data_IF_195560719289
#
_entry.id   IF_195560719289
#
_cell.length_a   1.000
_cell.length_b   1.000
_cell.length_c   1.000
_cell.angle_alpha   90.00
_cell.angle_beta   90.00
_cell.angle_gamma   90.00
#
_symmetry.space_group_name_H-M   'P 1'
#
loop_
_entity.id
_entity.type
_entity.pdbx_description
1 polymer ?
#
# COMPACT_ATOMS: atom_id res chain seq x y z
N UNK A 1 17.96 -30.26 -10.63
CA UNK A 1 16.89 -28.92 -10.25
C UNK A 1 17.27 -27.92 -10.88
N UNK A 2 16.54 -26.80 -11.44
CA UNK A 2 16.24 -25.98 -11.45
C UNK A 2 16.93 -25.09 -10.55
N UNK A 3 17.87 -24.27 -10.36
CA UNK A 3 18.29 -23.54 -9.29
C UNK A 3 17.44 -21.93 -9.71
N UNK A 4 17.04 -21.69 -7.95
CA UNK A 4 16.08 -20.41 -8.69
C UNK A 4 16.91 -19.24 -8.29
N UNK A 5 16.79 -18.53 -9.22
CA UNK A 5 17.72 -17.17 -10.16
C UNK A 5 17.13 -15.72 -9.41
N UNK A 6 15.73 -15.57 -9.18
CA UNK A 6 15.42 -14.94 -8.61
C UNK A 6 13.87 -15.30 -7.72
N UNK A 7 13.99 -14.79 -6.86
CA UNK A 7 12.95 -14.88 -5.47
C UNK A 7 12.08 -13.93 -5.26
N UNK A 8 10.97 -13.87 -5.65
CA UNK A 8 10.03 -12.90 -5.34
C UNK A 8 8.95 -13.25 -4.44
N UNK A 9 8.77 -12.03 -3.24
CA UNK A 9 7.46 -12.31 -2.04
C UNK A 9 7.06 -10.96 -2.00
N UNK A 10 5.80 -11.37 -2.66
CA UNK A 10 4.76 -10.23 -2.01
C UNK A 10 3.44 -10.99 -1.14
N UNK A 11 3.36 -11.01 -0.10
CA UNK A 11 1.95 -11.07 0.58
C UNK A 11 0.78 -10.13 0.15
N UNK A 12 0.27 -10.75 -0.91
CA UNK A 12 -1.28 -10.50 -1.43
C UNK A 12 -1.76 -10.70 0.00
N UNK A 13 -2.42 -9.76 0.98
CA UNK A 13 -3.69 -9.95 1.67
C UNK A 13 -3.77 -10.70 1.95
N UNK A 14 -2.94 -11.34 3.56
CA UNK A 14 -3.06 -12.72 4.21
C UNK A 14 -2.81 -11.61 6.04
N UNK A 15 -3.37 -11.78 6.33
CA UNK A 15 -3.37 -12.09 8.14
C UNK A 15 -2.90 -10.31 8.25
N UNK A 16 -2.58 -10.01 9.74
CA UNK A 16 -2.15 -8.73 10.87
C UNK A 16 -0.62 -8.25 9.86
N UNK A 17 -0.65 -7.39 9.63
CA UNK A 17 0.76 -6.63 9.49
C UNK A 17 1.91 -7.25 10.50
N UNK A 18 1.84 -7.71 11.22
CA UNK A 18 3.09 -7.79 12.20
C UNK A 18 3.00 -9.72 11.83
N UNK A 19 2.04 -10.25 11.67
CA UNK A 19 2.53 -11.91 11.29
C UNK A 19 2.86 -11.26 9.80
N UNK A 20 2.64 -10.56 9.03
CA UNK A 20 3.24 -10.64 7.60
C UNK A 20 4.82 -10.54 7.53
N UNK A 21 4.98 -9.24 8.35
CA UNK A 21 6.55 -8.89 8.50
C UNK A 21 7.04 -10.31 9.06
N UNK A 22 6.74 -10.84 10.16
CA UNK A 22 7.30 -12.48 10.65
C UNK A 22 7.16 -12.94 9.72
N UNK A 23 5.95 -13.70 9.12
CA UNK A 23 6.67 -14.48 7.80
C UNK A 23 7.46 -14.22 6.79
N UNK A 24 7.55 -13.08 6.31
CA UNK A 24 8.41 -12.23 5.16
C UNK A 24 10.25 -12.88 5.47
N UNK A 25 9.99 -12.47 6.71
CA UNK A 25 11.56 -12.72 7.38
C UNK A 25 11.81 -14.35 7.23
N UNK A 26 10.73 -15.11 8.11
CA UNK A 26 10.83 -16.31 8.14
C UNK A 26 10.89 -17.47 6.32
N UNK A 27 10.15 -16.78 5.83
CA UNK A 27 9.92 -17.19 4.47
C UNK A 27 11.66 -16.77 3.48
N UNK A 28 12.28 -15.89 4.22
CA UNK A 28 13.40 -15.42 3.69
C UNK A 28 14.28 -15.99 4.42
N UNK A 29 14.56 -16.78 5.63
CA UNK A 29 15.62 -17.18 6.27
C UNK A 29 15.40 -19.01 5.73
N UNK A 30 14.30 -19.52 5.16
CA UNK A 30 14.40 -20.62 4.65
C UNK A 30 14.29 -20.77 3.32
N UNK A 31 14.54 -19.77 2.30
CA UNK A 31 14.43 -19.86 0.73
C UNK A 31 15.64 -19.07 0.57
N UNK A 32 16.35 -18.12 1.11
CA UNK A 32 17.21 -17.51 0.47
C UNK A 32 18.57 -18.21 0.62
N UNK A 33 19.17 -19.29 1.39
CA UNK A 33 20.36 -19.88 1.68
C UNK A 33 20.06 -21.35 0.69
N UNK A 34 19.00 -21.48 -0.27
CA UNK A 34 19.03 -22.41 -1.12
C UNK A 34 19.15 -22.23 -2.38
N UNK A 35 18.78 -20.35 -2.59
CA UNK A 35 19.45 -19.69 -3.55
C UNK A 35 20.48 -19.85 -4.12
N UNK A 36 20.97 -19.81 -5.45
CA UNK A 36 22.21 -19.65 -6.30
C UNK A 36 23.05 -18.36 -5.66
N UNK A 37 24.56 -18.31 -5.42
CA UNK A 37 25.47 -17.09 -5.14
C UNK A 37 24.76 -16.04 -6.45
N UNK A 38 24.88 -14.64 -5.97
CA UNK A 38 24.06 -13.76 -7.06
C UNK A 38 23.02 -13.96 -7.81
N UNK A 39 21.78 -14.61 -7.04
CA UNK A 39 20.59 -14.94 -7.04
C UNK A 39 20.50 -13.48 -6.87
N UNK A 40 19.18 -12.91 -7.31
CA UNK A 40 18.03 -11.47 -6.28
C UNK A 40 16.96 -11.71 -5.57
N UNK A 41 17.08 -11.41 -4.10
CA UNK A 41 15.57 -11.03 -3.63
C UNK A 41 14.79 -9.69 -4.29
N UNK A 42 13.78 -10.27 -4.55
CA UNK A 42 12.38 -8.66 -4.75
C UNK A 42 11.77 -8.78 -3.39
N UNK A 43 12.25 -8.09 -2.79
CA UNK A 43 10.85 -7.58 -1.73
C UNK A 43 9.86 -6.70 -1.56
N UNK A 44 8.76 -7.40 -2.36
CA UNK A 44 7.68 -6.49 -2.79
C UNK A 44 6.29 -5.95 -1.97
N UNK A 45 6.71 -6.58 -1.02
CA UNK A 45 5.51 -6.54 0.16
C UNK A 45 5.95 -5.55 1.05
N UNK A 46 5.27 -4.22 1.20
CA UNK A 46 4.63 -3.18 1.88
C UNK A 46 5.31 -3.57 3.90
N UNK A 47 6.53 -3.17 3.86
CA UNK A 47 7.06 -3.45 5.51
C UNK A 47 7.46 -2.31 5.89
N UNK A 48 7.90 -1.97 7.17
CA UNK A 48 8.34 -0.61 7.61
C UNK A 48 9.75 -0.80 7.09
N UNK A 49 10.61 0.50 7.11
CA UNK A 49 12.11 1.15 7.10
C UNK A 49 12.63 0.41 7.45
N UNK A 50 12.47 0.01 9.07
CA UNK A 50 13.46 -0.54 9.64
C UNK A 50 13.11 -2.32 9.45
N UNK A 51 12.37 -3.06 9.05
CA UNK A 51 12.19 -4.61 8.27
C UNK A 51 12.95 -4.31 7.27
N UNK A 52 12.62 -3.82 6.53
CA UNK A 52 13.45 -3.54 5.28
C UNK A 52 14.96 -4.24 5.20
N UNK A 53 15.98 -3.48 6.62
CA UNK A 53 17.16 -3.37 7.23
C UNK A 53 17.36 -4.92 7.28
N UNK A 54 16.37 -5.49 8.23
CA UNK A 54 16.31 -6.72 8.73
C UNK A 54 16.67 -7.71 7.02
N UNK A 55 15.63 -6.98 6.93
CA UNK A 55 15.48 -8.21 5.50
C UNK A 55 16.63 -8.07 4.59
N UNK A 56 17.24 -7.32 4.28
CA UNK A 56 18.52 -7.23 3.73
C UNK A 56 19.40 -7.69 4.30
N UNK A 57 20.01 -7.62 5.65
CA UNK A 57 20.43 -8.36 6.39
C UNK A 57 20.86 -9.95 6.13
N UNK A 58 19.72 -10.69 6.14
CA UNK A 58 19.14 -11.61 5.99
C UNK A 58 19.67 -12.26 4.78
N UNK A 59 19.47 -11.31 3.43
CA UNK A 59 20.05 -11.69 1.65
C UNK A 59 21.62 -11.93 1.77
N UNK A 60 21.92 -10.66 2.55
CA UNK A 60 23.34 -10.52 2.69
C UNK A 60 24.10 -11.36 3.22
N UNK A 61 23.29 -12.12 4.48
CA UNK A 61 24.08 -13.17 5.10
C UNK A 61 23.91 -14.76 3.97
N UNK A 62 23.15 -15.00 3.03
CA UNK A 62 23.06 -15.81 2.15
C UNK A 62 23.68 -15.60 1.05
N UNK A 63 24.69 -14.67 0.84
CA UNK A 63 24.95 -14.21 -0.28
C UNK A 63 23.81 -13.99 -1.93
N UNK A 64 22.69 -13.25 -1.77
CA UNK A 64 21.83 -13.11 -2.38
C UNK A 64 21.41 -11.01 -2.48
N UNK A 65 21.28 -10.81 -3.75
CA UNK A 65 21.54 -9.53 -3.91
C UNK A 65 19.89 -9.06 -3.39
N UNK A 66 20.01 -8.16 -2.87
CA UNK A 66 18.36 -7.63 -2.35
C UNK A 66 18.13 -6.05 -3.10
N UNK A 67 16.59 -6.19 -3.06
CA UNK A 67 16.12 -4.94 -4.20
C UNK A 67 14.78 -5.26 -2.93
N UNK A 68 14.77 -3.55 -2.53
CA UNK A 68 13.31 -3.13 -2.37
C UNK A 68 12.57 -2.71 -3.24
N UNK A 69 11.50 -3.35 -3.22
CA UNK A 69 10.78 -3.33 -4.56
C UNK A 69 9.17 -3.33 -4.20
N UNK A 70 8.79 -2.27 -3.70
CA UNK A 70 7.01 -2.15 -3.08
C UNK A 70 6.61 -1.87 -4.58
N UNK A 71 5.04 -2.19 -4.70
CA UNK A 71 4.22 -1.93 -5.92
C UNK A 71 3.24 -0.80 -5.36
N UNK A 72 3.36 -0.22 -6.45
CA UNK A 72 1.52 0.79 -6.47
C UNK A 72 0.70 0.58 -7.60
N UNK A 73 -0.61 0.20 -7.25
CA UNK A 73 -1.84 -0.76 -7.86
C UNK A 73 -2.64 -2.04 -7.40
N UNK A 74 -3.83 -1.42 -7.98
CA UNK A 74 -4.52 -2.25 -6.96
C UNK A 74 -4.52 -3.81 -7.42
N UNK A 75 -5.56 -4.40 -7.28
CA UNK A 75 -6.15 -5.94 -7.89
C UNK A 75 -6.03 -5.73 -9.13
N UNK A 76 -6.86 -5.07 -9.70
CA UNK A 76 -6.63 -5.24 -11.57
C UNK A 76 -5.62 -4.91 -12.18
N UNK A 77 -4.30 -3.44 -11.53
CA UNK A 77 -2.95 -3.87 -12.15
C UNK A 77 -2.31 -4.53 -11.96
N UNK A 78 -2.31 -5.67 -10.72
CA UNK A 78 -1.17 -6.75 -10.52
C UNK A 78 -2.17 -8.26 -11.74
N UNK A 79 -3.50 -8.29 -11.40
CA UNK A 79 -3.91 -9.33 -12.37
C UNK A 79 -3.40 -8.91 -13.57
N UNK A 80 -3.34 -7.65 -14.39
CA UNK A 80 -2.81 -7.31 -15.62
C UNK A 80 -1.22 -6.79 -16.02
N UNK A 81 -0.47 -6.93 -14.78
CA UNK A 81 0.76 -7.04 -15.11
C UNK A 81 1.14 -5.23 -15.37
N UNK A 82 0.60 -4.40 -14.65
CA UNK A 82 0.27 -3.48 -15.46
C UNK A 82 0.74 -2.12 -13.98
N UNK A 83 1.02 -3.11 -12.82
CA UNK A 83 1.77 -2.20 -11.45
C UNK A 83 2.82 -1.03 -11.81
N UNK A 84 3.00 0.00 -11.16
CA UNK A 84 3.84 0.71 -10.79
C UNK A 84 4.67 0.02 -9.48
N UNK A 85 5.97 -0.14 -9.96
CA UNK A 85 6.87 -0.73 -9.32
C UNK A 85 7.97 0.38 -9.23
N UNK A 86 8.46 0.80 -7.39
CA UNK A 86 9.40 1.25 -7.01
C UNK A 86 10.39 0.25 -6.51
N UNK A 87 11.87 0.73 -7.11
CA UNK A 87 12.84 -0.60 -6.72
C UNK A 87 14.31 0.20 -6.45
N UNK A 88 14.66 0.00 -5.14
CA UNK A 88 16.22 0.62 -4.74
C UNK A 88 16.56 -1.41 -4.92
N UNK A 89 18.37 -0.93 -5.08
CA UNK A 89 18.97 -1.72 -4.84
C UNK A 89 20.19 -2.28 -6.17
N UNK A 90 21.59 -3.00 -5.76
CA UNK A 90 22.35 -2.83 -6.88
C UNK A 90 22.33 -2.31 -8.23
N UNK A 91 23.26 -1.51 -8.65
CA UNK A 91 23.31 -1.63 -10.28
C UNK A 91 23.65 -2.77 -11.24
N UNK A 92 24.33 -3.51 -10.49
CA UNK A 92 25.00 -4.99 -11.16
C UNK A 92 23.99 -6.13 -11.49
N UNK A 93 22.84 -5.66 -10.62
CA UNK A 93 21.90 -6.99 -10.97
C UNK A 93 20.44 -7.07 -11.22
N UNK A 94 20.65 -5.24 -12.26
CA UNK A 94 19.40 -4.89 -13.12
C UNK A 94 19.22 -5.57 -13.99
N UNK A 95 19.93 -6.02 -14.98
CA UNK A 95 19.91 -6.99 -15.72
C UNK A 95 19.27 -8.27 -15.02
N UNK A 96 19.42 -8.75 -14.52
CA UNK A 96 18.88 -9.94 -13.47
C UNK A 96 17.31 -9.92 -13.10
N UNK A 97 16.62 -8.82 -12.47
CA UNK A 97 15.74 -8.51 -12.03
C UNK A 97 14.52 -7.73 -13.03
N UNK A 98 15.21 -7.05 -14.07
CA UNK A 98 14.23 -6.18 -15.07
C UNK A 98 13.48 -7.13 -15.59
N UNK A 99 13.54 -8.27 -16.00
CA UNK A 99 12.39 -9.11 -16.79
C UNK A 99 11.58 -9.54 -15.88
N UNK A 100 11.87 -9.84 -14.57
CA UNK A 100 10.56 -10.23 -13.71
C UNK A 100 9.85 -8.99 -13.37
N UNK A 101 10.28 -7.92 -13.39
CA UNK A 101 9.53 -5.99 -13.14
C UNK A 101 8.68 -6.00 -13.92
N UNK A 102 9.23 -6.22 -15.47
CA UNK A 102 8.64 -5.79 -16.58
C UNK A 102 7.58 -6.99 -16.62
N UNK A 103 7.43 -8.02 -15.98
CA UNK A 103 6.32 -9.45 -16.35
C UNK A 103 5.18 -9.08 -15.41
N UNK A 104 5.42 -7.87 -14.74
CA UNK A 104 4.58 -7.85 -13.42
C UNK A 104 3.94 -6.16 -13.37
N UNK A 105 5.10 -5.62 -14.16
CA UNK A 105 4.67 -3.56 -14.12
C UNK A 105 4.81 -3.22 -15.56
N UNK A 106 3.93 -1.96 -15.56
CA UNK A 106 3.68 -0.80 -16.58
C UNK A 106 5.06 -0.45 -16.49
N UNK A 107 6.17 -0.28 -15.60
CA UNK A 107 6.70 0.84 -15.65
C UNK A 107 7.44 0.70 -14.20
N UNK A 108 9.16 0.51 -13.80
CA UNK A 108 9.78 0.61 -12.74
C UNK A 108 10.72 2.19 -12.47
N UNK A 109 10.00 2.74 -11.43
CA UNK A 109 11.22 3.54 -10.88
C UNK A 109 12.04 2.94 -10.17
N UNK A 110 13.14 3.48 -10.42
CA UNK A 110 14.53 3.03 -9.64
C UNK A 110 15.01 4.11 -8.83
N UNK A 111 15.17 3.97 -7.23
CA UNK A 111 14.85 5.08 -6.46
C UNK A 111 16.76 5.03 -5.41
N UNK A 112 17.25 4.24 -6.04
CA UNK A 112 18.36 4.48 -5.38
C UNK A 112 19.37 2.92 -5.85
N UNK A 113 20.62 2.76 -5.35
CA UNK A 113 21.64 1.38 -5.40
C UNK A 113 20.81 0.70 -4.33
N UNK A 114 20.93 1.32 -3.16
CA UNK A 114 20.70 0.47 -2.09
C UNK A 114 19.45 0.28 -1.11
N UNK A 115 18.74 -0.90 -1.95
CA UNK A 115 17.50 -1.33 -0.68
C UNK A 115 17.53 -1.40 0.45
N UNK A 116 18.52 -1.68 1.61
CA UNK A 116 18.93 -1.88 2.75
C UNK A 116 18.96 -0.55 3.52
N UNK A 117 18.50 0.96 2.68
CA UNK A 117 18.22 1.94 3.15
C UNK A 117 16.68 1.94 2.89
N UNK A 118 16.15 1.18 2.42
CA UNK A 118 14.45 0.89 2.00
C UNK A 118 13.56 2.46 0.84
N UNK A 119 14.63 3.41 0.56
CA UNK A 119 13.90 4.81 -0.27
C UNK A 119 12.87 4.23 -1.27
N UNK A 120 12.87 3.05 -2.18
CA UNK A 120 11.53 2.89 -2.41
C UNK A 120 10.35 2.55 -1.28
N UNK A 121 10.79 1.46 -0.37
CA UNK A 121 9.37 1.69 0.98
C UNK A 121 9.29 3.41 1.59
N UNK A 122 10.19 4.05 1.77
CA UNK A 122 10.15 5.22 1.50
C UNK A 122 9.00 5.98 0.91
N UNK A 123 9.11 5.60 -0.68
CA UNK A 123 8.73 6.64 -1.31
C UNK A 123 7.18 5.94 -1.27
N UNK A 124 7.11 4.76 -1.09
CA UNK A 124 6.02 3.91 -1.15
C UNK A 124 4.91 4.49 -0.19
N UNK A 125 5.34 4.96 1.06
CA UNK A 125 4.74 5.63 2.18
C UNK A 125 4.14 6.90 1.76
N UNK A 126 4.73 7.45 1.22
CA UNK A 126 4.70 8.84 0.42
C UNK A 126 3.08 8.92 -0.70
N UNK A 127 3.46 8.02 -1.74
CA UNK A 127 2.43 7.44 -2.40
C UNK A 127 1.42 7.60 -1.69
N UNK A 128 1.13 6.45 -0.66
CA UNK A 128 -0.02 5.73 0.14
C UNK A 128 -0.58 7.08 1.05
N UNK A 129 0.00 7.69 1.17
CA UNK A 129 -0.44 8.88 2.39
C UNK A 129 -1.40 9.36 1.71
N UNK A 130 -0.68 10.31 0.08
CA UNK A 130 -1.89 10.50 -0.65
C UNK A 130 -2.93 9.88 -0.79
N UNK A 131 -2.99 8.19 -1.26
CA UNK A 131 -3.88 7.84 -1.93
C UNK A 131 -4.75 7.64 -0.59
N UNK A 132 -4.49 7.30 1.01
CA UNK A 132 -5.77 7.57 2.03
C UNK A 132 -6.22 8.66 1.88
N UNK A 133 -5.32 10.06 1.68
CA UNK A 133 -5.92 10.99 2.09
C UNK A 133 -7.20 11.40 1.09
N UNK A 134 -6.73 11.15 -0.65
CA UNK A 134 -7.43 10.91 -1.41
C UNK A 134 -9.43 10.19 -1.11
N UNK A 135 -9.01 8.45 -0.66
CA UNK A 135 -10.00 8.26 -0.62
C UNK A 135 -10.52 8.48 0.85
N UNK A 136 -10.20 8.98 2.02
CA UNK A 136 -11.00 9.70 3.41
C UNK A 136 -11.95 11.02 2.48
N UNK A 137 -11.27 11.40 2.07
CA UNK A 137 -11.72 12.74 1.27
C UNK A 137 -13.41 12.61 0.71
N UNK A 138 -13.10 11.48 -0.88
CA UNK A 138 -14.08 10.41 -1.40
C UNK A 138 -15.57 10.31 -0.63
N UNK A 139 -15.15 9.92 1.22
CA UNK A 139 -15.87 9.52 1.75
C UNK A 139 -16.70 10.27 2.30
N UNK A 140 -16.12 11.28 2.59
CA UNK A 140 -16.78 12.63 3.48
C UNK A 140 -17.17 13.52 2.70
N UNK A 141 -17.06 13.95 1.68
CA UNK A 141 -17.77 14.60 0.18
C UNK A 141 -18.90 13.68 0.17
N UNK A 142 -19.35 12.43 -0.22
CA UNK A 142 -20.15 11.96 -0.81
C UNK A 142 -21.11 11.82 0.50
N UNK A 143 -20.65 11.83 1.65
CA UNK A 143 -21.41 11.71 3.21
C UNK A 143 -21.78 13.80 3.50
N UNK A 144 -20.84 14.17 2.67
CA UNK A 144 -21.70 15.42 3.23
C UNK A 144 -22.40 15.77 2.26
N UNK A 145 -22.50 15.95 0.98
CA UNK A 145 -23.43 15.89 0.13
C UNK A 145 -24.50 15.48 0.26
N UNK A 146 -24.71 13.82 0.36
CA UNK A 146 -25.98 13.24 0.65
C UNK A 146 -26.43 13.97 2.03
N UNK A 147 -25.79 14.26 3.21
CA UNK A 147 -26.61 15.39 4.44
C UNK A 147 -27.10 16.33 3.72
N UNK A 148 -26.83 17.51 3.06
CA UNK A 148 -27.15 18.48 2.67
C UNK A 148 -28.29 18.63 1.57
N UNK A 149 -28.56 17.42 1.01
CA UNK A 149 -29.47 17.35 0.01
C UNK A 149 -28.75 17.71 -1.55
N UNK A 150 -27.34 17.86 -1.37
CA UNK A 150 -26.65 17.82 -2.65
C UNK A 150 -26.14 16.42 -3.35
N UNK A 151 -27.19 15.96 -4.84
CA UNK A 151 -26.92 14.57 -5.22
C UNK A 151 -25.20 14.99 -5.64
N UNK A 152 -24.30 13.35 -4.92
CA UNK A 152 -22.50 13.88 -5.62
C UNK A 152 -22.81 13.87 -6.52
N UNK A 153 -23.22 13.35 -7.90
CA UNK A 153 -22.85 13.56 -9.32
C UNK A 153 -22.75 15.06 -9.68
N UNK A 154 -23.16 16.12 -9.06
CA UNK A 154 -23.03 17.25 -9.47
C UNK A 154 -21.63 18.22 -9.22
N UNK A 155 -21.46 17.29 -7.82
CA UNK A 155 -19.99 17.35 -8.01
C UNK A 155 -18.99 17.34 -8.53
N UNK A 156 -18.95 16.14 -9.06
CA UNK A 156 -18.44 15.80 -10.49
C UNK A 156 -18.36 15.96 -11.79
N UNK A 157 -19.76 16.68 -12.02
CA UNK A 157 -20.05 17.77 -13.04
C UNK A 157 -19.19 19.06 -12.82
N UNK A 158 -18.93 19.06 -11.91
CA UNK A 158 -18.28 20.85 -11.93
C UNK A 158 -16.64 20.73 -11.64
N UNK A 159 -16.15 19.78 -11.39
CA UNK A 159 -14.92 19.38 -11.75
C UNK A 159 -14.84 18.38 -12.92
N UNK A 160 -15.77 18.16 -13.84
CA UNK A 160 -15.41 17.49 -14.92
C UNK A 160 -14.32 18.37 -15.94
N UNK A 161 -13.59 17.84 -16.35
CA UNK A 161 -12.14 18.33 -17.15
C UNK A 161 -11.31 19.44 -16.82
N UNK A 162 -11.71 19.74 -15.18
CA UNK A 162 -10.80 21.00 -14.64
C UNK A 162 -9.67 20.12 -14.16
N UNK A 163 -8.79 21.27 -13.48
CA UNK A 163 -7.69 20.54 -12.75
C UNK A 163 -8.05 19.95 -11.62
N UNK A 164 -8.90 20.10 -11.44
CA UNK A 164 -9.48 19.09 -9.71
C UNK A 164 -9.75 17.66 -10.16
N UNK A 165 -9.92 17.78 -10.97
CA UNK A 165 -10.57 16.31 -11.44
C UNK A 165 -9.70 15.13 -11.18
N UNK A 166 -9.77 14.27 -9.91
CA UNK A 166 -8.98 13.17 -9.76
C UNK A 166 -9.79 12.00 -9.94
N UNK A 167 -9.38 11.03 -10.57
CA UNK A 167 -9.74 9.97 -10.98
C UNK A 167 -9.93 8.82 -9.96
N UNK A 168 -9.13 8.74 -9.36
CA UNK A 168 -8.73 8.05 -7.66
C UNK A 168 -9.98 8.84 -7.26
N UNK A 169 -10.59 9.77 -7.12
CA UNK A 169 -11.66 10.42 -6.09
C UNK A 169 -12.69 9.86 -6.52
N UNK A 170 -13.16 10.09 -7.96
CA UNK A 170 -14.43 9.20 -8.66
C UNK A 170 -14.25 8.18 -8.23
N UNK A 171 -13.49 6.83 -8.44
CA UNK A 171 -13.44 5.67 -8.33
C UNK A 171 -13.76 5.43 -7.02
N UNK A 172 -13.40 5.99 -5.46
CA UNK A 172 -13.41 6.17 -4.53
C UNK A 172 -15.00 6.23 -3.88
N UNK A 173 -15.64 7.37 -4.78
CA UNK A 173 -16.54 8.03 -4.45
C UNK A 173 -17.43 6.81 -5.02
N UNK A 174 -17.57 6.17 -6.29
CA UNK A 174 -18.49 5.74 -6.62
C UNK A 174 -18.74 4.01 -6.01
N UNK A 175 -17.28 3.91 -5.52
CA UNK A 175 -17.45 2.59 -4.31
C UNK A 175 -18.61 2.91 -3.33
N UNK A 176 -18.59 3.73 -3.17
CA UNK A 176 -19.11 4.19 -1.61
C UNK A 176 -20.78 5.00 -1.85
N UNK A 177 -20.80 5.22 -3.26
CA UNK A 177 -22.03 6.21 -3.47
C UNK A 177 -23.10 4.42 -4.16
N UNK A 178 -22.65 3.23 -4.51
CA UNK A 178 -22.94 1.74 -4.68
C UNK A 178 -22.42 0.62 -3.49
N UNK A 179 -22.49 1.10 -2.29
CA UNK A 179 -22.15 0.45 -1.19
C UNK A 179 -20.99 -0.87 -1.93
N UNK A 180 -20.29 -0.85 -2.82
CA UNK A 180 -19.14 -1.95 -3.28
C UNK A 180 -18.22 -1.84 -2.60
N UNK A 181 -18.10 -2.13 -1.21
CA UNK A 181 -16.84 -1.70 -0.47
C UNK A 181 -16.33 -3.62 0.01
N UNK A 182 -16.94 -4.42 -1.27
CA UNK A 182 -16.77 -6.10 -1.28
C UNK A 182 -16.50 -6.05 -2.83
N UNK A 183 -15.47 -7.45 -3.28
CA UNK A 183 -14.19 -7.34 -2.51
C UNK A 183 -13.24 -6.09 -2.65
N UNK A 184 -12.55 -5.93 -1.35
CA UNK A 184 -11.41 -4.73 -1.10
C UNK A 184 -10.55 -4.69 -2.17
N UNK A 185 -9.93 -3.53 -3.08
CA UNK A 185 -9.13 -3.34 -3.75
C UNK A 185 -8.17 -2.79 -3.02
N UNK A 186 -8.45 -1.92 -1.65
CA UNK A 186 -7.46 -1.62 -0.87
C UNK A 186 -8.11 -1.96 0.26
N UNK A 187 -7.81 -2.76 1.39
CA UNK A 187 -8.84 -3.04 2.43
C UNK A 187 -8.30 -2.13 3.56
N UNK A 188 -9.26 -1.72 4.71
CA UNK A 188 -9.26 -0.81 5.67
C UNK A 188 -7.59 -1.53 6.65
N UNK A 189 -7.41 -2.82 6.99
CA UNK A 189 -6.57 -2.87 7.84
C UNK A 189 -5.44 -2.44 6.96
N UNK A 190 -5.21 -2.59 6.01
CA UNK A 190 -3.76 -2.91 5.09
C UNK A 190 -3.45 -1.14 4.84
N UNK A 191 -4.41 -0.42 4.43
CA UNK A 191 -4.56 0.88 4.69
C UNK A 191 -4.41 1.67 6.16
N UNK A 192 -5.01 1.27 7.12
CA UNK A 192 -5.00 1.37 8.47
C UNK A 192 -3.35 1.39 8.87
N UNK A 193 -2.90 -0.03 8.85
CA UNK A 193 -1.32 0.07 8.70
C UNK A 193 -0.38 0.92 8.24
N UNK A 194 -0.69 1.24 7.10
CA UNK A 194 -0.02 1.93 5.85
C UNK A 194 0.11 3.18 6.91
N UNK A 195 -1.10 4.00 7.10
CA UNK A 195 -1.24 5.18 8.13
C UNK A 195 -0.57 5.44 9.56
N UNK A 196 -0.53 4.21 10.25
CA UNK A 196 0.33 4.24 11.37
C UNK A 196 1.93 4.45 11.13
N UNK A 197 2.13 3.81 9.87
CA UNK A 197 3.97 3.15 9.30
C UNK A 197 3.91 4.83 9.19
N UNK A 198 2.99 5.67 8.11
CA UNK A 198 3.71 6.98 7.55
C UNK A 198 3.26 8.15 9.14
N UNK A 199 2.39 7.37 10.06
CA UNK A 199 2.75 8.79 11.66
C UNK A 199 3.92 8.24 12.36
N UNK A 200 4.49 7.27 12.47
CA UNK A 200 5.70 6.50 12.82
C UNK A 200 6.77 7.71 11.99
N UNK A 201 7.24 7.58 10.86
CA UNK A 201 7.84 7.81 10.07
C UNK A 201 7.93 9.53 9.95
N UNK A 202 6.54 10.09 10.27
CA UNK A 202 6.55 11.44 10.33
C UNK A 202 6.99 11.87 11.86
N UNK A 203 6.87 11.18 12.67
CA UNK A 203 7.61 11.30 14.29
C UNK A 203 8.84 11.55 14.30
N UNK A 204 9.53 10.56 13.75
CA UNK A 204 10.99 10.18 13.28
C UNK A 204 11.52 11.64 13.09
N UNK A 205 10.91 11.91 11.85
CA UNK A 205 11.53 13.74 11.39
C UNK A 205 10.95 14.25 11.61
N UNK A 206 10.55 14.36 12.75
CA UNK A 206 10.04 15.43 13.56
C UNK A 206 8.71 15.81 13.26
N UNK A 207 7.79 15.79 12.03
CA UNK A 207 6.84 16.49 11.48
C UNK A 207 5.89 15.70 11.78
N UNK A 208 4.52 16.59 12.48
CA UNK A 208 2.96 16.16 12.86
C UNK A 208 2.49 16.15 11.00
N UNK A 209 1.33 15.39 10.82
CA UNK A 209 0.19 15.21 10.19
C UNK A 209 -0.81 15.32 10.62
N UNK A 210 -1.30 16.04 10.51
CA UNK A 210 -2.91 16.61 11.45
C UNK A 210 -3.67 15.81 9.93
N UNK A 211 -3.99 15.83 8.94
CA UNK A 211 -4.65 14.67 8.23
C UNK A 211 -4.35 13.69 8.34
N UNK A 212 -3.88 13.04 8.06
CA UNK A 212 -3.13 11.23 8.46
C UNK A 212 -3.45 11.40 10.11
N UNK A 213 -3.40 11.82 11.29
CA UNK A 213 -3.79 11.61 12.46
C UNK A 213 -5.10 11.45 11.92
N UNK A 214 -6.17 12.39 11.43
CA UNK A 214 -7.43 11.83 11.62
C UNK A 214 -7.91 10.52 10.62
N UNK A 215 -7.05 10.52 9.51
CA UNK A 215 -7.60 9.59 8.28
C UNK A 215 -7.08 8.25 9.26
N UNK A 216 -6.12 8.08 10.23
CA UNK A 216 -5.94 6.91 10.51
C UNK A 216 -6.99 6.30 11.73
N UNK A 217 -7.34 7.56 12.71
CA UNK A 217 -8.10 7.39 13.61
C UNK A 217 -9.72 6.80 12.75
N UNK A 218 -9.87 7.38 11.79
CA UNK A 218 -11.25 7.10 11.45
C UNK A 218 -10.97 5.53 10.66
N UNK A 219 -10.08 5.07 9.87
CA UNK A 219 -9.93 3.80 9.81
C UNK A 219 -9.35 2.77 10.91
N UNK A 220 -9.44 3.21 11.67
CA UNK A 220 -9.20 1.89 12.85
C UNK A 220 -10.51 1.96 13.26
N UNK A 221 -11.20 2.91 13.88
CA UNK A 221 -12.60 2.69 14.29
C UNK A 221 -13.84 2.00 13.01
N UNK A 222 -13.70 2.36 11.64
CA UNK A 222 -14.20 1.19 10.88
C UNK A 222 -13.68 -0.35 11.10
N UNK A 223 -12.41 -0.27 11.18
CA UNK A 223 -11.75 -1.63 11.57
C UNK A 223 -12.36 -2.37 12.46
N UNK A 224 -12.65 -1.37 14.14
CA UNK A 224 -13.18 -2.05 15.32
C UNK A 224 -14.38 -2.48 15.40
N UNK A 225 -15.33 -1.42 14.08
CA UNK A 225 -16.63 -1.88 13.67
C UNK A 225 -16.63 -3.29 13.04
N UNK A 226 -15.90 -4.15 12.59
CA UNK A 226 -16.00 -5.09 11.58
C UNK A 226 -15.79 -4.85 9.91
N UNK A 227 -15.52 -3.79 9.75
CA UNK A 227 -15.68 -3.68 8.59
C UNK A 227 -13.64 -4.06 8.05
N UNK A 228 -13.15 -3.93 8.78
CA UNK A 228 -11.89 -4.05 8.66
C UNK A 228 -11.23 -4.97 7.22
N UNK A 229 -11.68 -5.70 6.06
CA UNK A 229 -11.87 -6.53 4.93
C UNK A 229 -11.90 -5.78 3.93
N UNK A 230 -13.01 -4.51 4.18
CA UNK A 230 -13.74 -4.33 3.04
C UNK A 230 -12.60 -2.67 3.04
N UNK A 231 -13.02 -2.74 1.47
CA UNK A 231 -12.10 -1.53 1.16
C UNK A 231 -11.79 -0.50 1.82
N UNK A 232 -11.02 0.39 1.67
CA UNK A 232 -10.94 2.09 2.63
C UNK A 232 -11.17 3.04 2.52
N UNK A 233 -12.54 2.77 1.22
CA UNK A 233 -13.67 3.79 1.01
C UNK A 233 -14.31 3.35 2.33
N UNK A 234 -14.88 2.38 3.05
CA UNK A 234 -15.29 2.31 3.71
C UNK A 234 -15.30 3.09 5.26
N UNK A 235 -14.30 3.71 5.46
CA UNK A 235 -13.78 4.89 6.38
C UNK A 235 -14.72 6.24 6.37
N UNK A 236 -15.68 6.17 5.05
CA UNK A 236 -17.06 7.47 5.39
C UNK A 236 -17.56 6.95 6.87
N UNK A 237 -17.73 5.00 6.71
CA UNK A 237 -18.87 4.78 7.72
C UNK A 237 -18.45 5.47 9.27
N UNK A 238 -17.17 5.86 9.31
CA UNK A 238 -16.57 6.81 10.45
C UNK A 238 -17.18 8.00 10.90
N UNK A 239 -18.25 8.56 9.75
CA UNK A 239 -18.33 9.81 10.09
C UNK A 239 -19.75 9.97 10.44
N UNK A 240 -20.54 8.44 10.45
CA UNK A 240 -21.76 8.52 11.35
C UNK A 240 -21.88 8.23 13.23
N UNK A 241 -22.53 9.28 13.45
CA UNK A 241 -22.26 8.85 15.17
C UNK A 241 -23.19 7.67 15.31
N UNK A 242 -22.90 6.66 16.46
CA UNK A 242 -23.67 5.37 16.30
C UNK A 242 -24.68 6.50 17.46
N UNK A 243 -26.08 6.75 16.66
CA UNK A 243 -26.88 7.15 17.15
C UNK A 243 -27.40 5.87 18.08
N UNK A 244 -27.56 6.43 18.97
CA UNK A 244 -28.61 5.75 20.59
C UNK A 244 -29.22 4.65 20.13
N UNK A 245 -28.95 3.07 20.74
CA UNK A 245 -29.64 2.01 20.97
C UNK A 245 -30.95 2.97 21.47
N UNK A 246 -31.63 3.31 20.96
CA UNK A 246 -32.97 3.32 21.31
C UNK A 246 -33.81 2.02 21.35
N UNK A 247 -34.16 1.05 22.77
CA UNK A 247 -35.04 0.46 23.18
C UNK A 247 -34.64 -0.20 24.17
#
# INVERSE_FOLDING_TARGET
>A
MSQLTVAVLGTGIMGSAMARNIAVAEVMRETAPAMRPGAAWLQMTTVGPDDVAVLAAIAESAGVLFYDSPVSGTRQPAESGTLVIMTAGPASGRELVTPVLDAVGSRTVWTGEDGAAAPSTRLKLVVNSWVIAVSNAAGEIVTLAKAIGVPPAQFFEVLDGGGLDLPFLRIKADLVERGALSPANFAVDTSGKDAHLILDLAREAGLRLDGMEAFSARLDRVADAGHAHEDMAASYLAGFSTSTKTS
#
